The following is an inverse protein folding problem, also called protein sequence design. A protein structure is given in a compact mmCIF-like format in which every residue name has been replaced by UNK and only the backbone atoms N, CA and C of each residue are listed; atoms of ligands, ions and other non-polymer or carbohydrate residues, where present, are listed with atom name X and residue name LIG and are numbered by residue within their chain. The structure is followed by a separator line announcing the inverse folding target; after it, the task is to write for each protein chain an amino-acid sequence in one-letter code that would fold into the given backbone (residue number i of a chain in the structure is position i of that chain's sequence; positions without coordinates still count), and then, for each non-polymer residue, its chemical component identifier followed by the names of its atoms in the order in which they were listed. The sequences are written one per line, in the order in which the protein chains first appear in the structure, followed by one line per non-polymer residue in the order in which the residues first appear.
data_IF_331843054164
#
_entry.id   IF_331843054164
#
_cell.length_a   1.000
_cell.length_b   1.000
_cell.length_c   1.000
_cell.angle_alpha   90.00
_cell.angle_beta   90.00
_cell.angle_gamma   90.00
#
_symmetry.space_group_name_H-M   'P 1'
#
loop_
_entity.id
_entity.type
_entity.pdbx_description
1 polymer ?
#
# COMPACT_ATOMS: atom_id res chain seq x y z
N UNK A 1 20.60 30.00 -6.94
CA UNK A 1 20.95 28.91 -6.55
C UNK A 1 19.93 28.80 -5.22
N UNK A 2 19.04 28.09 -4.82
CA UNK A 2 18.23 27.78 -3.65
C UNK A 2 18.98 26.53 -3.40
N UNK A 3 19.15 26.96 -1.99
CA UNK A 3 19.63 26.41 -0.89
C UNK A 3 18.71 25.63 -0.07
N UNK A 4 18.82 23.95 -0.47
CA UNK A 4 17.59 23.32 0.29
C UNK A 4 18.42 22.55 1.38
N UNK A 5 17.65 22.32 2.70
CA UNK A 5 17.97 22.04 3.82
C UNK A 5 17.78 20.86 4.08
N UNK A 6 16.88 20.27 3.55
CA UNK A 6 16.12 19.23 3.92
C UNK A 6 17.06 18.18 3.49
N UNK A 7 17.13 16.85 3.81
CA UNK A 7 18.45 15.52 4.08
C UNK A 7 17.37 15.10 2.17
N UNK A 8 16.63 14.90 1.94
CA UNK A 8 16.44 14.38 1.09
C UNK A 8 15.92 15.33 0.01
N UNK A 9 16.62 14.98 -1.34
CA UNK A 9 16.39 15.77 -2.30
C UNK A 9 15.71 15.40 -3.49
N UNK A 10 15.89 14.46 -4.25
CA UNK A 10 15.02 13.72 -5.18
C UNK A 10 13.30 13.62 -4.60
N UNK A 11 13.41 13.60 -3.59
CA UNK A 11 11.84 13.69 -2.95
C UNK A 11 11.13 14.51 -2.77
N UNK A 12 12.09 15.84 -2.89
CA UNK A 12 11.67 16.95 -2.43
C UNK A 12 11.31 17.98 -3.31
N UNK A 13 9.63 17.99 -2.72
CA UNK A 13 8.93 19.08 -3.86
C UNK A 13 9.77 20.47 -4.32
N UNK A 14 10.59 20.77 -3.92
CA UNK A 14 11.73 22.12 -3.95
C UNK A 14 12.52 21.81 -5.23
N UNK A 15 12.62 20.84 -5.45
CA UNK A 15 13.32 19.98 -7.02
C UNK A 15 12.74 19.79 -8.04
N UNK A 16 11.23 19.45 -7.11
CA UNK A 16 10.49 18.37 -7.99
C UNK A 16 8.80 18.64 -7.92
N UNK A 17 8.68 20.29 -8.33
CA UNK A 17 7.41 21.24 -7.84
C UNK A 17 5.90 20.59 -8.59
N UNK A 18 6.23 19.93 -9.65
CA UNK A 18 4.87 19.69 -9.89
C UNK A 18 4.40 17.89 -9.48
N UNK A 19 3.13 17.42 -9.54
CA UNK A 19 2.86 16.17 -9.00
C UNK A 19 3.12 14.97 -9.66
N UNK A 20 4.10 14.35 -9.05
CA UNK A 20 4.40 12.89 -9.76
C UNK A 20 3.12 12.12 -9.89
N UNK A 21 2.54 11.67 -11.40
CA UNK A 21 1.40 10.62 -11.63
C UNK A 21 2.57 8.78 -11.70
N UNK A 22 1.97 8.30 -10.84
CA UNK A 22 2.71 6.94 -11.20
C UNK A 22 1.54 6.44 -12.52
N UNK A 23 2.22 5.21 -13.31
CA UNK A 23 1.32 4.84 -14.06
C UNK A 23 1.73 3.31 -14.07
N UNK A 24 0.50 2.41 -13.48
CA UNK A 24 0.66 0.86 -13.46
C UNK A 24 -0.05 0.57 -14.88
N UNK A 25 0.59 -0.03 -16.22
CA UNK A 25 -0.27 -0.41 -16.62
C UNK A 25 -1.36 1.02 -17.25
N UNK A 26 -2.76 0.33 -17.42
CA UNK A 26 -3.83 1.57 -17.39
C UNK A 26 -3.92 2.45 -16.29
N UNK A 27 -3.20 2.00 -15.45
CA UNK A 27 -3.81 2.90 -13.81
C UNK A 27 -2.68 3.63 -13.53
N UNK A 28 -3.62 4.96 -12.74
CA UNK A 28 -2.67 6.29 -12.71
C UNK A 28 -2.68 6.89 -11.35
N UNK A 29 -2.08 6.77 -11.18
CA UNK A 29 -2.26 7.53 -9.50
C UNK A 29 -0.90 8.70 -9.11
N UNK A 30 -1.71 9.68 -8.29
CA UNK A 30 -1.34 10.96 -8.29
C UNK A 30 -2.28 12.03 -9.08
N UNK A 31 -1.62 13.09 -8.49
CA UNK A 31 -2.21 14.76 -9.13
C UNK A 31 -3.52 14.65 -9.94
N UNK A 32 -4.78 13.96 -8.73
CA UNK A 32 -5.82 14.15 -8.63
C UNK A 32 -6.62 12.38 -9.19
N UNK A 33 -5.83 11.83 -9.80
CA UNK A 33 -6.05 10.29 -9.77
C UNK A 33 -5.61 9.29 -8.79
N UNK A 34 -7.29 8.83 -8.19
CA UNK A 34 -7.21 8.44 -7.20
C UNK A 34 -7.40 6.86 -7.45
N UNK A 35 -6.63 6.18 -6.49
CA UNK A 35 -6.65 4.35 -7.12
C UNK A 35 -7.08 3.42 -5.85
N UNK A 36 -8.18 2.48 -5.76
CA UNK A 36 -8.98 1.38 -4.98
C UNK A 36 -7.76 0.42 -5.28
N UNK A 37 -7.05 -0.51 -4.09
CA UNK A 37 -6.20 -1.26 -4.11
C UNK A 37 -6.62 -1.88 -3.22
N UNK A 38 -7.69 -3.54 -3.09
CA UNK A 38 -8.10 -4.38 -2.48
C UNK A 38 -7.71 -5.80 -2.66
N UNK A 39 -7.44 -6.35 -1.51
CA UNK A 39 -7.54 -7.84 -1.47
C UNK A 39 -6.99 -8.79 -0.04
N UNK A 40 -6.64 -9.92 -0.46
CA UNK A 40 -6.61 -10.56 1.06
C UNK A 40 -5.28 -9.95 1.89
N UNK A 41 -5.40 -10.05 3.00
CA UNK A 41 -3.51 -9.66 3.93
C UNK A 41 -3.09 -10.85 3.29
N UNK A 42 -3.01 -11.82 3.21
CA UNK A 42 -2.40 -13.46 2.59
C UNK A 42 -2.94 -14.14 1.81
N UNK A 43 -2.05 -14.22 0.73
CA UNK A 43 -3.00 -15.66 -0.43
C UNK A 43 -2.61 -16.86 0.74
N UNK A 44 -4.00 -17.10 0.53
CA UNK A 44 -4.45 -18.96 1.54
C UNK A 44 -4.54 -19.75 0.77
N UNK A 45 -4.74 -19.62 -0.25
CA UNK A 45 -5.40 -20.70 -1.48
C UNK A 45 -5.90 -19.86 -2.77
N UNK A 46 -5.78 -20.99 -3.96
CA UNK A 46 -6.43 -20.30 -5.35
C UNK A 46 -8.17 -19.99 -5.06
N UNK A 47 -9.05 -20.68 -3.79
CA UNK A 47 -10.06 -20.24 -3.99
C UNK A 47 -10.14 -18.74 -3.73
N UNK A 48 -9.87 -18.59 -2.57
CA UNK A 48 -10.08 -17.31 -1.53
C UNK A 48 -9.21 -16.05 -2.42
N UNK A 49 -8.39 -16.56 -3.37
CA UNK A 49 -7.71 -15.30 -3.73
C UNK A 49 -8.55 -15.03 -4.96
N UNK A 50 -9.10 -15.93 -5.70
CA UNK A 50 -9.55 -15.54 -7.26
C UNK A 50 -11.24 -15.15 -6.79
N UNK A 51 -11.98 -15.51 -5.69
CA UNK A 51 -12.88 -15.46 -5.27
C UNK A 51 -13.27 -13.65 -5.00
N UNK A 52 -11.75 -13.24 -3.92
CA UNK A 52 -11.74 -12.27 -3.70
C UNK A 52 -11.37 -11.05 -4.73
N UNK A 53 -10.31 -11.44 -5.22
CA UNK A 53 -9.94 -10.82 -6.58
C UNK A 53 -11.45 -10.28 -7.85
N UNK A 54 -12.06 -11.47 -7.81
CA UNK A 54 -13.21 -11.00 -8.78
C UNK A 54 -14.35 -9.82 -8.47
N UNK A 55 -14.29 -10.10 -6.89
CA UNK A 55 -15.63 -9.41 -6.33
C UNK A 55 -14.99 -8.24 -5.91
N UNK A 56 -13.58 -7.82 -5.86
CA UNK A 56 -13.36 -6.49 -5.45
C UNK A 56 -13.48 -5.74 -6.61
N UNK A 57 -12.60 -6.19 -7.81
CA UNK A 57 -12.88 -6.03 -9.53
C UNK A 57 -14.22 -5.25 -9.83
N UNK A 58 -15.26 -6.15 -9.15
CA UNK A 58 -16.80 -5.63 -9.65
C UNK A 58 -16.95 -4.28 -8.95
N UNK A 59 -16.81 -4.72 -7.67
CA UNK A 59 -16.47 -3.43 -6.34
C UNK A 59 -16.32 -2.13 -7.14
N UNK A 60 -15.02 -1.68 -8.35
CA UNK A 60 -14.39 -0.60 -8.25
C UNK A 60 -12.95 -0.94 -8.07
N UNK A 61 -12.24 -1.77 -7.46
CA UNK A 61 -10.73 -1.89 -7.45
C UNK A 61 -10.01 -1.88 -8.37
N UNK A 62 -8.98 -0.86 -8.84
CA UNK A 62 -8.22 -0.81 -9.54
C UNK A 62 -6.75 -1.66 -9.41
N UNK A 63 -6.84 -2.34 -8.77
CA UNK A 63 -5.61 -3.27 -7.88
C UNK A 63 -5.38 -4.34 -7.17
N UNK A 64 -5.39 -5.39 -7.30
CA UNK A 64 -5.22 -6.05 -6.50
C UNK A 64 -3.80 -6.48 -5.48
N UNK A 65 -4.19 -6.46 -4.17
CA UNK A 65 -3.20 -6.70 -3.44
C UNK A 65 -3.12 -8.09 -2.73
N UNK A 66 -2.00 -8.79 -2.46
CA UNK A 66 -2.22 -10.02 -2.03
C UNK A 66 -0.86 -10.28 -0.90
N UNK A 67 -0.68 -10.64 0.52
CA UNK A 67 0.84 -11.44 0.31
C UNK A 67 1.01 -12.69 0.41
N UNK A 68 2.03 -13.14 -0.12
CA UNK A 68 2.35 -14.06 -0.27
C UNK A 68 3.61 -14.40 0.76
N UNK A 69 4.28 -13.76 0.84
CA UNK A 69 5.48 -13.80 2.00
C UNK A 69 4.92 -13.16 3.53
N UNK A 70 4.67 -13.19 4.20
CA UNK A 70 4.34 -13.06 5.64
C UNK A 70 4.96 -12.84 6.42
N UNK A 71 5.81 -11.49 7.18
CA UNK A 71 6.56 -11.45 8.24
C UNK A 71 5.55 -12.02 9.34
N UNK A 72 5.87 -12.78 10.14
CA UNK A 72 5.27 -12.80 11.30
C UNK A 72 6.12 -12.49 12.52
N UNK A 73 5.55 -12.41 13.68
CA UNK A 73 6.31 -11.93 15.19
C UNK A 73 6.75 -13.32 15.90
N UNK A 74 5.51 -14.30 15.56
CA UNK A 74 5.85 -15.40 15.90
C UNK A 74 6.00 -16.56 15.05
N UNK A 75 7.11 -17.47 15.25
CA UNK A 75 7.95 -18.50 13.88
C UNK A 75 6.78 -19.21 13.49
N UNK A 76 6.18 -19.43 14.58
CA UNK A 76 4.59 -20.29 14.38
C UNK A 76 3.72 -20.15 13.60
N UNK A 77 3.24 -18.82 13.81
CA UNK A 77 2.27 -18.45 12.37
C UNK A 77 2.46 -19.08 10.77
N UNK A 78 1.24 -19.01 10.30
CA UNK A 78 1.74 -18.84 9.05
C UNK A 78 2.17 -17.93 8.36
N UNK A 79 3.08 -18.18 7.52
CA UNK A 79 4.10 -17.57 6.93
C UNK A 79 3.87 -17.33 5.37
N UNK A 80 2.89 -17.63 5.30
CA UNK A 80 2.66 -17.15 3.40
C UNK A 80 2.93 -18.45 2.60
N UNK A 81 2.34 -18.69 1.44
CA UNK A 81 2.62 -19.48 0.30
C UNK A 81 4.17 -19.09 -0.64
N UNK A 82 4.60 -18.29 -0.89
CA UNK A 82 5.83 -17.67 -0.80
C UNK A 82 6.06 -17.60 -2.28
N UNK A 83 6.41 -18.58 -3.04
CA UNK A 83 6.79 -18.39 -4.54
C UNK A 83 5.05 -18.75 -5.35
N UNK A 84 4.42 -20.29 -4.73
CA UNK A 84 3.10 -20.54 -4.81
C UNK A 84 2.17 -19.64 -4.66
N UNK A 85 2.44 -18.57 -3.88
CA UNK A 85 1.22 -17.62 -3.52
C UNK A 85 1.69 -16.41 -4.51
N UNK A 86 2.92 -16.11 -5.15
CA UNK A 86 3.04 -15.19 -6.28
C UNK A 86 2.53 -15.78 -7.50
N UNK A 87 2.26 -16.92 -7.97
CA UNK A 87 1.15 -17.40 -8.74
C UNK A 87 0.29 -17.57 -9.01
N UNK A 88 -0.28 -17.73 -7.74
CA UNK A 88 -1.72 -17.23 -7.49
C UNK A 88 -2.42 -15.98 -8.07
N UNK A 89 -1.52 -15.25 -7.11
CA UNK A 89 -1.55 -13.85 -7.47
C UNK A 89 -1.78 -13.31 -9.02
N UNK A 90 -0.64 -13.60 -9.93
CA UNK A 90 -0.43 -13.70 -11.14
C UNK A 90 -1.63 -14.42 -12.39
N UNK A 91 -2.51 -15.58 -11.62
CA UNK A 91 -3.27 -15.93 -12.37
C UNK A 91 -4.55 -15.09 -11.85
N UNK A 92 -4.86 -14.93 -10.50
CA UNK A 92 -5.67 -13.64 -10.71
C UNK A 92 -5.91 -12.43 -11.55
N UNK A 93 -4.58 -11.59 -11.60
CA UNK A 93 -4.22 -10.54 -13.03
C UNK A 93 -4.45 -11.10 -13.86
N UNK A 94 -4.16 -12.61 -14.27
CA UNK A 94 -5.20 -12.99 -15.98
C UNK A 94 -6.10 -12.91 -16.03
N UNK A 95 -6.71 -13.15 -14.81
CA UNK A 95 -8.43 -13.48 -15.01
C UNK A 95 -9.15 -12.29 -14.81
N UNK A 96 -8.61 -11.27 -13.92
CA UNK A 96 -9.22 -10.04 -13.50
C UNK A 96 -8.82 -8.29 -14.59
N UNK A 97 -7.66 -8.65 -15.48
CA UNK A 97 -6.54 -7.85 -15.64
C UNK A 97 -5.99 -6.96 -15.07
N UNK A 98 -6.58 -6.95 -13.22
CA UNK A 98 -6.03 -5.97 -12.44
C UNK A 98 -4.18 -6.07 -11.99
N UNK A 99 -3.62 -5.07 -12.06
CA UNK A 99 -1.74 -5.15 -11.64
C UNK A 99 -1.79 -5.73 -10.30
N UNK A 100 -1.48 -6.36 -9.45
CA UNK A 100 -0.84 -6.39 -8.26
C UNK A 100 0.11 -6.05 -7.58
N UNK A 101 -0.08 -6.27 -6.34
CA UNK A 101 0.36 -5.62 -5.15
C UNK A 101 1.10 -6.65 -4.68
N UNK A 102 2.59 -7.02 -4.15
CA UNK A 102 2.62 -8.23 -3.17
C UNK A 102 3.89 -7.46 -2.19
N UNK A 103 4.00 -7.65 -0.76
CA UNK A 103 5.14 -7.61 -0.20
C UNK A 103 6.11 -8.38 -0.75
N UNK A 104 7.64 -7.21 -0.92
CA UNK A 104 8.89 -8.50 -0.74
C UNK A 104 9.31 -8.42 0.54
N UNK A 105 10.23 -9.12 1.10
CA UNK A 105 10.82 -9.33 2.23
C UNK A 105 12.18 -9.28 2.58
N UNK A 106 12.63 -10.15 0.99
CA UNK A 106 14.09 -9.77 1.05
C UNK A 106 14.49 -9.78 -0.95
N UNK A 107 15.69 -8.71 -1.01
CA UNK A 107 16.14 -9.09 -1.95
C UNK A 107 16.41 -10.25 -2.96
N UNK A 108 16.74 -11.43 -2.50
CA UNK A 108 17.36 -12.44 -2.88
C UNK A 108 15.62 -12.93 -3.86
N UNK A 109 14.56 -12.55 -3.02
CA UNK A 109 13.32 -13.00 -3.51
C UNK A 109 12.77 -12.09 -5.30
N UNK A 110 13.65 -10.98 -5.73
CA UNK A 110 13.80 -10.34 -6.67
C UNK A 110 13.16 -11.01 -8.13
N UNK A 111 13.56 -12.05 -8.08
CA UNK A 111 13.55 -13.16 -9.66
C UNK A 111 11.82 -13.64 -9.64
N UNK A 112 11.28 -13.68 -8.13
CA UNK A 112 9.85 -14.22 -7.87
C UNK A 112 8.45 -12.84 -8.53
N UNK A 113 9.78 -11.94 -8.29
CA UNK A 113 8.45 -10.36 -8.47
C UNK A 113 8.73 -9.99 -9.75
N UNK A 114 9.53 -10.84 -10.77
CA UNK A 114 9.51 -10.44 -12.35
C UNK A 114 8.51 -9.60 -12.75
N UNK A 115 7.16 -10.17 -12.79
CA UNK A 115 5.18 -10.51 -13.00
C UNK A 115 4.55 -9.39 -12.05
N UNK A 116 5.10 -9.07 -10.68
CA UNK A 116 4.47 -8.46 -10.10
C UNK A 116 4.66 -7.01 -10.53
N UNK A 117 3.32 -6.35 -10.48
CA UNK A 117 3.89 -4.87 -11.12
C UNK A 117 4.12 -3.44 -9.96
N UNK A 118 3.94 -4.15 -8.95
CA UNK A 118 4.04 -2.85 -7.63
C UNK A 118 4.48 -4.16 -6.20
N UNK A 119 5.84 -3.87 -6.38
CA UNK A 119 6.46 -4.09 -5.06
C UNK A 119 6.35 -3.50 -3.93
N UNK A 120 5.56 -3.84 -2.97
CA UNK A 120 5.13 -3.34 -1.89
C UNK A 120 6.89 -3.91 -0.05
N UNK A 121 6.87 -2.02 0.01
CA UNK A 121 7.87 -2.60 1.44
C UNK A 121 7.67 -2.43 2.63
N UNK A 122 7.31 -3.20 3.25
CA UNK A 122 6.11 -3.26 4.35
C UNK A 122 6.91 -2.24 5.53
N UNK A 123 6.04 -2.01 6.29
CA UNK A 123 6.32 -1.55 7.85
C UNK A 123 7.59 -1.44 8.60
N UNK A 124 7.98 -3.01 8.30
CA UNK A 124 9.05 -3.40 9.28
C UNK A 124 10.37 -3.70 8.60
N UNK A 125 10.15 -2.99 7.41
CA UNK A 125 11.40 -3.08 6.33
C UNK A 125 11.67 -1.67 5.65
N UNK A 126 10.93 -0.54 6.36
CA UNK A 126 10.73 0.81 5.79
C UNK A 126 12.71 1.42 5.80
N UNK A 127 13.52 0.70 7.16
CA UNK A 127 14.50 1.21 7.37
C UNK A 127 15.54 0.25 6.92
N UNK A 128 14.84 -1.13 6.07
CA UNK A 128 15.86 -2.09 5.27
C UNK A 128 16.94 -1.38 4.07
N UNK A 129 17.77 -0.53 4.28
CA UNK A 129 18.39 0.47 3.21
C UNK A 129 19.09 -0.46 2.35
N UNK A 130 19.63 -1.67 2.69
CA UNK A 130 19.90 -2.96 1.81
C UNK A 130 19.38 -2.78 0.83
N UNK A 131 17.71 -3.77 1.11
CA UNK A 131 16.48 -4.13 0.47
C UNK A 131 16.74 -2.56 -0.75
N UNK A 132 16.20 -1.49 0.24
CA UNK A 132 15.80 -0.33 -0.86
C UNK A 132 16.82 0.02 -1.88
N UNK A 133 18.02 -0.05 -1.80
CA UNK A 133 19.01 0.29 -2.88
C UNK A 133 18.58 -0.61 -3.93
N UNK A 134 18.53 -1.80 -3.71
CA UNK A 134 18.37 -2.86 -4.33
C UNK A 134 16.97 -3.39 -5.32
N UNK A 135 16.11 -2.23 -4.89
CA UNK A 135 14.79 -2.19 -5.17
C UNK A 135 14.81 -0.93 -6.24
N UNK A 136 15.92 0.08 -5.63
CA UNK A 136 16.05 1.74 -6.28
C UNK A 136 16.84 1.14 -8.23
N UNK A 137 17.52 0.05 -8.24
CA UNK A 137 18.19 -0.35 -9.09
C UNK A 137 16.85 -0.64 -10.17
N UNK A 138 16.14 -1.13 -9.75
CA UNK A 138 14.70 -1.84 -10.35
C UNK A 138 13.98 -0.76 -11.55
N UNK A 139 13.52 -1.15 -12.31
CA UNK A 139 12.04 -0.55 -12.82
C UNK A 139 10.72 -0.18 -11.99
N UNK A 140 10.61 -0.91 -11.67
CA UNK A 140 9.18 -1.57 -10.62
C UNK A 140 9.00 -0.31 -9.57
N UNK A 141 7.59 -0.11 -9.95
CA UNK A 141 6.50 0.77 -9.10
C UNK A 141 7.16 0.08 -7.33
N UNK A 142 7.49 0.84 -6.69
CA UNK A 142 7.94 0.80 -4.94
C UNK A 142 6.32 1.48 -4.30
N UNK A 143 5.83 0.67 -3.45
CA UNK A 143 4.99 1.27 -2.28
C UNK A 143 5.76 0.87 -1.34
N UNK A 144 5.85 2.35 -0.89
CA UNK A 144 6.76 2.68 0.58
C UNK A 144 5.74 2.60 1.68
N UNK A 145 5.47 1.16 2.70
CA UNK A 145 4.55 1.79 3.94
C UNK A 145 5.79 2.42 4.97
N UNK A 146 4.90 3.30 5.68
CA UNK A 146 5.68 3.67 7.07
C UNK A 146 6.01 2.64 7.79
N UNK A 147 7.26 2.83 8.66
CA UNK A 147 7.24 2.23 9.70
C UNK A 147 6.67 2.77 10.97
N UNK A 148 6.25 1.31 11.66
CA UNK A 148 5.29 1.87 13.32
C UNK A 148 5.88 3.03 13.84
N UNK A 149 7.03 3.53 14.00
CA UNK A 149 7.10 4.52 14.95
C UNK A 149 7.86 5.66 13.89
N UNK A 150 7.75 5.76 12.97
CA UNK A 150 9.09 6.30 12.05
C UNK A 150 8.45 7.91 11.44
N UNK A 151 8.98 9.20 11.85
CA UNK A 151 8.23 10.25 11.60
C UNK A 151 8.58 10.23 10.07
N UNK A 152 7.64 11.59 9.62
CA UNK A 152 7.47 11.64 7.75
C UNK A 152 8.89 12.20 7.46
N UNK A 153 9.99 12.23 8.12
CA UNK A 153 10.86 12.99 7.40
C UNK A 153 12.09 11.49 6.90
N UNK A 154 12.14 10.76 8.29
CA UNK A 154 12.09 9.20 7.72
C UNK A 154 11.87 8.45 6.76
N UNK A 155 10.60 8.59 6.31
CA UNK A 155 9.60 7.97 5.33
C UNK A 155 10.07 8.63 4.28
N UNK A 156 10.68 9.76 4.08
CA UNK A 156 11.02 10.64 3.04
C UNK A 156 12.87 10.31 2.43
N UNK A 157 13.40 10.27 3.48
CA UNK A 157 14.48 9.39 3.71
C UNK A 157 14.70 8.25 3.02
N UNK A 158 13.95 6.98 3.28
CA UNK A 158 13.54 5.92 2.74
C UNK A 158 13.37 6.05 1.33
N UNK A 159 12.67 6.73 0.65
CA UNK A 159 12.30 7.21 -0.55
C UNK A 159 13.20 7.42 -1.14
N UNK A 160 14.23 8.26 -0.72
CA UNK A 160 15.62 9.20 -1.62
C UNK A 160 16.26 7.83 -1.54
N UNK A 161 16.33 6.85 -0.74
CA UNK A 161 17.38 5.69 -0.61
C UNK A 161 17.20 5.03 -1.87
N UNK A 162 15.91 4.65 -2.66
CA UNK A 162 15.47 4.01 -4.08
C UNK A 162 16.14 5.18 -4.91
N UNK A 163 15.42 6.53 -4.56
CA UNK A 163 15.49 7.71 -6.06
C UNK A 163 16.79 7.72 -5.99
N UNK A 164 17.72 7.49 -5.51
CA UNK A 164 19.27 7.48 -5.48
C UNK A 164 19.69 6.83 -6.12
N UNK A 165 19.38 5.76 -6.54
CA UNK A 165 19.42 4.34 -7.37
C UNK A 165 18.88 4.62 -8.54
N UNK A 166 18.30 5.65 -9.20
CA UNK A 166 17.40 5.81 -9.94
C UNK A 166 16.23 5.18 -10.72
N UNK A 167 15.48 4.99 -9.34
CA UNK A 167 14.57 4.58 -9.63
C UNK A 167 13.34 5.65 -8.84
N UNK A 168 12.59 6.54 -9.44
CA UNK A 168 11.57 7.64 -9.37
C UNK A 168 10.21 7.10 -9.09
N UNK A 169 9.68 5.89 -9.24
CA UNK A 169 8.28 5.18 -9.00
C UNK A 169 7.77 4.80 -7.98
N UNK A 170 7.78 5.52 -7.14
CA UNK A 170 7.72 5.21 -5.36
C UNK A 170 5.99 6.14 -5.27
N UNK A 171 5.35 5.42 -4.66
CA UNK A 171 4.04 5.41 -3.84
C UNK A 171 4.55 5.50 -2.20
N UNK A 172 4.01 6.34 -1.33
CA UNK A 172 4.26 6.28 -0.35
C UNK A 172 3.01 5.73 0.77
N UNK A 173 2.91 5.20 1.48
CA UNK A 173 1.78 4.74 2.26
C UNK A 173 1.54 4.75 3.75
N UNK A 174 0.76 5.99 4.10
CA UNK A 174 0.17 5.91 5.60
C UNK A 174 -0.37 4.82 5.81
N UNK A 175 0.07 4.44 7.32
CA UNK A 175 -0.75 3.17 8.11
C UNK A 175 -1.06 3.09 9.09
N UNK A 176 -0.63 4.21 9.87
CA UNK A 176 -0.54 4.30 11.23
C UNK A 176 0.77 4.34 11.89
N UNK A 177 0.61 4.49 12.63
CA UNK A 177 1.96 4.37 13.82
C UNK A 177 1.74 4.26 15.52
N UNK A 178 2.67 3.75 15.87
CA UNK A 178 2.56 3.46 17.31
C UNK A 178 2.54 4.50 18.10
N UNK A 179 1.51 4.58 19.23
CA UNK A 179 1.08 5.74 20.10
C UNK A 179 1.24 4.96 21.35
N UNK A 180 0.52 5.88 23.06
CA UNK A 180 0.30 5.39 23.78
C UNK A 180 -0.83 4.83 23.69
N UNK A 181 -2.08 4.47 22.83
CA UNK A 181 -3.38 3.94 22.61
C UNK A 181 -3.17 2.80 22.15
N UNK A 182 -4.31 2.16 23.01
CA UNK A 182 -3.89 1.00 22.65
C UNK A 182 -5.73 0.20 22.49
N UNK A 183 -6.50 0.65 22.23
CA UNK A 183 -7.57 0.62 21.83
C UNK A 183 -7.95 0.13 20.22
N UNK A 184 -6.42 0.54 19.43
CA UNK A 184 -6.80 0.81 17.75
C UNK A 184 -5.22 -0.31 18.00
N UNK A 185 -5.20 -0.71 16.85
CA UNK A 185 -3.37 -1.75 16.51
C UNK A 185 -2.07 -0.42 16.13
N UNK A 186 -2.45 0.31 15.63
CA UNK A 186 -1.74 1.85 15.55
C UNK A 186 -2.63 3.03 15.44
N UNK A 187 -2.38 4.16 16.01
CA UNK A 187 -2.95 5.42 15.94
C UNK A 187 -3.22 6.06 13.95
N UNK A 188 -3.80 6.15 13.14
CA UNK A 188 -3.93 6.86 11.82
C UNK A 188 -3.47 8.09 12.05
N UNK A 189 -2.58 8.64 11.28
CA UNK A 189 -1.93 9.69 11.01
C UNK A 189 -2.64 10.46 9.77
N UNK A 190 -3.56 11.06 10.05
CA UNK A 190 -4.31 11.48 8.44
C UNK A 190 -3.89 12.79 8.49
N UNK A 191 -3.15 13.59 9.06
CA UNK A 191 -2.04 15.01 9.36
C UNK A 191 -1.34 14.65 8.22
N UNK A 192 -0.55 13.61 8.26
CA UNK A 192 0.55 13.12 7.48
C UNK A 192 0.18 13.06 5.78
N UNK A 193 -0.85 13.03 5.45
CA UNK A 193 -1.15 13.21 3.94
C UNK A 193 -1.27 14.51 3.70
N UNK A 194 -1.63 15.93 3.95
CA UNK A 194 -1.19 17.13 3.21
C UNK A 194 0.10 17.30 3.93
N UNK A 195 0.69 16.51 4.64
CA UNK A 195 2.10 17.54 5.58
C UNK A 195 3.05 16.55 4.43
N UNK A 196 3.00 15.57 3.51
CA UNK A 196 3.26 15.04 2.91
C UNK A 196 3.47 15.44 1.47
N UNK A 197 2.49 15.64 1.11
CA UNK A 197 1.83 16.53 -0.30
C UNK A 197 2.74 18.01 -0.05
N UNK A 198 2.82 18.58 1.05
CA UNK A 198 3.96 19.76 0.84
C UNK A 198 5.10 19.20 0.98
N UNK A 199 5.79 18.22 1.80
CA UNK A 199 7.43 18.35 1.57
C UNK A 199 7.53 17.51 0.09
N UNK A 200 6.62 16.65 -0.13
CA UNK A 200 7.37 15.99 -1.66
C UNK A 200 5.68 15.38 -3.13
N UNK A 201 6.52 15.51 -4.02
CA UNK A 201 5.76 15.53 -5.40
C UNK A 201 5.09 14.08 -5.10
N UNK A 202 5.11 12.72 -4.32
CA UNK A 202 5.46 11.41 -4.55
C UNK A 202 3.83 11.76 -4.21
N UNK A 203 2.98 10.46 -5.25
CA UNK A 203 1.86 10.24 -4.36
C UNK A 203 1.61 9.41 -2.85
N UNK A 204 0.66 10.05 -2.11
CA UNK A 204 0.07 9.46 -0.97
C UNK A 204 -1.26 8.77 -0.97
N UNK A 205 -0.49 7.51 -0.49
CA UNK A 205 -2.17 6.42 -0.15
C UNK A 205 -2.25 6.15 1.06
N UNK A 206 -3.34 5.93 1.73
CA UNK A 206 -3.55 5.26 3.20
C UNK A 206 -3.86 4.03 2.85
N UNK A 207 -3.60 3.29 4.57
CA UNK A 207 -3.97 1.60 4.59
C UNK A 207 -4.64 1.77 5.93
N UNK A 208 -6.29 2.09 5.76
CA UNK A 208 -6.74 2.13 7.00
C UNK A 208 -6.83 0.29 7.72
N UNK A 209 -7.06 -0.18 7.51
CA UNK A 209 -6.98 -1.59 7.54
C UNK A 209 -5.85 -1.92 8.74
N UNK A 210 -4.70 -1.65 8.59
CA UNK A 210 -3.16 -2.11 9.30
C UNK A 210 -2.81 -0.81 10.02
N UNK A 211 -3.69 0.41 10.11
CA UNK A 211 -3.85 1.67 11.07
C UNK A 211 -4.52 0.93 11.89
N UNK A 212 -6.01 0.65 12.08
CA UNK A 212 -6.82 0.42 12.97
C UNK A 212 -6.78 -0.89 13.31
N UNK A 213 -6.31 -1.70 12.56
CA UNK A 213 -6.48 -3.45 12.96
C UNK A 213 -8.44 -3.99 13.31
N UNK A 214 -8.80 -3.13 12.89
CA UNK A 214 -10.41 -3.53 13.21
C UNK A 214 -11.20 -3.13 12.12
N UNK A 215 -11.93 -4.45 11.48
CA UNK A 215 -12.54 -4.19 10.29
C UNK A 215 -14.11 -2.85 10.45
N UNK A 216 -14.44 -2.78 11.80
CA UNK A 216 -15.39 -1.82 11.69
C UNK A 216 -15.53 -0.16 11.79
N UNK A 217 -13.66 -0.03 11.99
CA UNK A 217 -12.78 1.29 11.56
C UNK A 217 -12.47 1.45 10.38
N UNK A 218 -12.26 0.16 9.74
CA UNK A 218 -11.95 0.76 7.98
C UNK A 218 -12.82 1.96 7.61
N UNK A 219 -14.04 1.52 7.50
CA UNK A 219 -14.88 2.43 6.73
C UNK A 219 -14.55 4.21 6.97
N UNK A 220 -14.79 4.27 7.75
CA UNK A 220 -14.69 5.87 8.29
C UNK A 220 -13.31 6.21 8.27
N UNK A 221 -12.39 6.06 8.51
CA UNK A 221 -10.64 5.87 8.22
C UNK A 221 -10.94 6.25 6.90
N UNK A 222 -11.21 5.38 6.20
CA UNK A 222 -11.12 5.04 4.17
C UNK A 222 -11.82 6.53 3.94
N UNK A 223 -12.81 6.89 4.21
CA UNK A 223 -13.73 8.23 4.51
C UNK A 223 -12.84 8.97 4.16
N UNK A 224 -12.31 9.34 5.55
CA UNK A 224 -11.41 10.44 6.40
C UNK A 224 -10.03 10.78 5.45
N UNK A 225 -9.38 9.40 5.53
CA UNK A 225 -8.41 9.78 4.50
C UNK A 225 -8.49 10.02 2.58
N UNK A 226 -10.09 9.82 2.19
CA UNK A 226 -10.48 10.07 1.09
C UNK A 226 -10.73 11.49 1.24
N UNK A 227 -10.72 12.34 1.93
CA UNK A 227 -11.70 13.41 2.58
C UNK A 227 -10.11 14.80 3.02
N UNK A 228 -9.11 13.54 3.38
CA UNK A 228 -7.85 14.42 3.72
C UNK A 228 -6.79 14.77 2.42
N UNK A 229 -7.66 14.16 1.09
CA UNK A 229 -6.43 14.32 0.32
C UNK A 229 -5.50 13.01 -0.37
N UNK A 230 -5.54 12.04 0.04
CA UNK A 230 -5.47 10.60 -0.02
C UNK A 230 -5.15 10.18 -1.88
N UNK A 231 -4.23 10.21 -2.28
CA UNK A 231 -4.28 9.77 -3.72
C UNK A 231 -4.67 8.13 -4.03
N UNK A 232 -4.64 7.47 -2.63
CA UNK A 232 -5.36 6.27 -2.70
C UNK A 232 -6.03 5.66 -1.54
N UNK A 233 -6.09 4.43 -1.54
CA UNK A 233 -6.47 3.76 -0.45
C UNK A 233 -5.95 2.04 -0.33
N UNK A 234 -5.23 1.40 0.12
CA UNK A 234 -5.10 -0.15 0.71
C UNK A 234 -5.95 -0.72 1.40
N UNK A 235 -7.16 -1.76 1.27
CA UNK A 235 -8.01 -2.19 2.12
C UNK A 235 -7.96 -3.76 1.89
N UNK A 236 -7.79 -4.11 3.22
CA UNK A 236 -7.81 -5.92 3.48
C UNK A 236 -9.41 -6.29 3.26
N UNK A 237 -9.32 -7.37 2.20
CA UNK A 237 -10.73 -7.49 2.02
C UNK A 237 -10.69 -9.87 1.50
N UNK A 238 -11.16 -9.79 2.31
CA UNK A 238 -11.23 -11.81 2.79
C UNK A 238 -13.00 -12.06 2.63
N UNK A 239 -12.76 -13.35 1.93
CA UNK A 239 -14.51 -14.00 1.18
C UNK A 239 -15.05 -14.59 3.21
N UNK A 240 -13.82 -15.00 4.12
CA UNK A 240 -14.13 -15.44 5.15
C UNK A 240 -13.25 -14.98 6.01
N UNK A 241 -13.65 -13.98 6.73
CA UNK A 241 -12.30 -12.91 7.52
C UNK A 241 -12.26 -13.79 9.08
N UNK A 242 -13.28 -14.33 9.37
CA UNK A 242 -13.45 -15.15 10.49
C UNK A 242 -12.26 -16.62 10.63
N UNK A 243 -11.75 -17.04 9.54
CA UNK A 243 -11.44 -18.11 9.41
C UNK A 243 -9.88 -17.89 8.77
N UNK A 244 -9.54 -16.34 8.14
CA UNK A 244 -8.77 -15.51 8.04
C UNK A 244 -7.29 -16.60 8.83
N UNK A 245 -6.19 -16.94 8.12
CA UNK A 245 -5.09 -16.96 8.48
C UNK A 245 -4.06 -16.27 8.95
N UNK A 246 -4.38 -14.76 8.47
CA UNK A 246 -3.93 -13.33 8.42
C UNK A 246 -4.70 -12.45 8.79
N UNK A 247 -4.52 -12.00 9.48
CA UNK A 247 -5.14 -10.18 9.94
C UNK A 247 -6.44 -10.36 9.82
N UNK A 248 -7.50 -11.16 9.56
CA UNK A 248 -9.40 -11.23 9.63
C UNK A 248 -9.69 -10.68 10.25
N UNK A 249 -9.56 -9.90 11.56
CA UNK A 249 -9.67 -8.87 12.67
C UNK A 249 -10.15 -7.50 11.93
N UNK A 250 -9.67 -7.10 11.33
CA UNK A 250 -9.16 -5.97 9.98
C UNK A 250 -9.85 -5.89 8.75
N UNK A 251 -9.91 -7.20 7.92
CA UNK A 251 -10.23 -7.40 7.02
C UNK A 251 -11.88 -7.20 6.82
N UNK A 252 -12.39 -6.72 5.78
CA UNK A 252 -13.53 -6.22 5.29
C UNK A 252 -14.06 -8.25 4.77
N UNK A 253 -15.04 -8.20 4.57
CA UNK A 253 -15.70 -8.84 3.50
C UNK A 253 -16.03 -7.61 2.21
N UNK A 254 -16.19 -9.26 1.36
CA UNK A 254 -16.57 -8.14 -0.12
C UNK A 254 -17.23 -7.11 -0.41
N UNK A 255 -18.74 -7.43 0.44
CA UNK A 255 -19.67 -6.64 0.25
C UNK A 255 -19.84 -5.34 1.21
N UNK A 256 -18.50 -5.46 2.43
CA UNK A 256 -18.45 -4.20 2.99
C UNK A 256 -17.08 -3.43 2.05
N UNK A 257 -16.15 -3.64 1.85
CA UNK A 257 -15.45 -2.97 0.54
C UNK A 257 -16.58 -2.58 -0.44
N UNK A 258 -17.56 -2.94 -0.79
CA UNK A 258 -18.17 -2.58 -2.23
C UNK A 258 -18.87 -1.57 -1.48
N UNK A 259 -19.37 -1.07 -0.61
CA UNK A 259 -19.83 -0.52 0.06
C UNK A 259 -19.20 0.52 0.46
N UNK A 260 -17.98 0.40 1.46
CA UNK A 260 -16.86 1.73 1.30
C UNK A 260 -16.11 2.03 0.06
N UNK A 261 -16.13 1.56 -1.00
CA UNK A 261 -15.77 1.89 -2.46
C UNK A 261 -17.03 3.09 -3.28
N UNK A 262 -18.14 2.52 -2.90
CA UNK A 262 -19.40 3.32 -2.91
C UNK A 262 -19.12 5.28 -2.49
N UNK A 263 -19.09 4.85 -1.11
CA UNK A 263 -18.45 6.20 -0.51
C UNK A 263 -17.72 6.71 -0.42
N UNK A 264 -16.60 6.61 -0.66
CA UNK A 264 -15.44 6.95 -1.35
C UNK A 264 -15.61 7.28 -2.53
N UNK A 265 -16.52 7.25 -3.73
CA UNK A 265 -16.78 7.51 -4.52
C UNK A 265 -17.20 9.05 -4.62
N UNK A 266 -18.32 8.86 -3.63
CA UNK A 266 -19.40 10.08 -3.68
C UNK A 266 -18.31 10.99 -2.58
N UNK A 267 -17.72 10.95 -1.96
CA UNK A 267 -16.56 12.15 -1.27
C UNK A 267 -15.84 12.38 -2.43
N UNK A 268 -15.10 11.74 -3.20
CA UNK A 268 -14.33 12.80 -4.19
C UNK A 268 -14.79 13.67 -4.73
N UNK A 269 -15.89 13.37 -5.44
CA UNK A 269 -16.72 14.12 -6.71
C UNK A 269 -16.91 15.39 -5.38
N UNK A 270 -17.20 15.23 -4.31
CA UNK A 270 -18.03 16.65 -3.34
C UNK A 270 -16.34 17.23 -3.07
N UNK A 271 -15.01 16.76 -3.25
CA UNK A 271 -13.60 17.50 -2.59
C UNK A 271 -12.88 17.66 -3.80
N UNK A 272 -13.29 17.79 -5.43
CA UNK A 272 -12.67 17.57 -6.83
C UNK A 272 -12.56 19.15 -7.09
#
# INVERSE_FOLDING_TARGET
VKRITEPFKNANRKFHPDNTVIKIGDVLIGNGHFVMIAGPCSVESENQVLEVATKVQSAGANMLRGGAFKPRTSPYDFQGMRAEGIELLLKAKRITGMPIVSEIMNANHLPLFEDVDVIQVGARNMQNFELLKELGKTKKTILLKRGLANTLKELLMSAEYIMAEGNENIILCERGIRTFETYTRNTIDLSAIPMLKELSHLPVIVDPSHATGIAKLVPPMALASAAAGADGLMIEVHNDPVHALCDGMQSLTPQQYADVADKVRKIREVIK
#
